data_IF_851647144561
#
_entry.id   IF_851647144561
#
_cell.length_a   1.000
_cell.length_b   1.000
_cell.length_c   1.000
_cell.angle_alpha   90.00
_cell.angle_beta   90.00
_cell.angle_gamma   90.00
#
_symmetry.space_group_name_H-M   'P 1'
#
loop_
_entity.id
_entity.type
_entity.pdbx_description
1 polymer ?
#
# COMPACT_ATOMS: atom_id res chain seq x y z
N UNK A 1 4.65 -11.79 -17.44
CA UNK A 1 4.82 -10.70 -16.58
C UNK A 1 5.53 -11.02 -15.15
N UNK A 2 6.21 -9.21 -15.45
CA UNK A 2 7.01 -8.92 -14.29
C UNK A 2 6.04 -9.00 -12.90
N UNK A 3 6.85 -9.75 -11.73
CA UNK A 3 6.34 -9.99 -10.44
C UNK A 3 6.62 -8.39 -9.48
N UNK A 4 5.62 -8.30 -8.94
CA UNK A 4 5.56 -7.02 -7.93
C UNK A 4 5.71 -7.37 -6.43
N UNK A 5 6.76 -7.40 -5.82
CA UNK A 5 6.76 -7.38 -4.23
C UNK A 5 5.60 -7.11 -3.72
N UNK A 6 5.01 -7.90 -2.69
CA UNK A 6 3.56 -7.67 -1.79
C UNK A 6 4.11 -7.94 -0.38
N UNK A 7 3.60 -7.12 0.80
CA UNK A 7 3.45 -8.12 2.29
C UNK A 7 2.37 -9.10 2.02
N UNK A 8 2.36 -9.81 3.42
CA UNK A 8 1.21 -10.99 3.50
C UNK A 8 0.33 -10.10 3.65
N UNK A 9 0.44 -9.36 4.75
CA UNK A 9 -1.03 -8.53 5.11
C UNK A 9 -1.41 -7.56 4.21
N UNK A 10 -1.03 -6.67 3.61
CA UNK A 10 -1.71 -5.71 2.05
C UNK A 10 -1.75 -6.65 0.93
N UNK A 11 -1.43 -7.92 0.45
CA UNK A 11 -2.41 -9.21 -0.35
C UNK A 11 -3.52 -9.84 0.68
N UNK A 12 -3.63 -9.62 1.94
CA UNK A 12 -4.77 -10.24 2.47
C UNK A 12 -5.55 -8.90 2.37
N UNK A 13 -5.36 -7.81 2.88
CA UNK A 13 -6.03 -6.63 2.50
C UNK A 13 -6.66 -6.21 1.24
N UNK A 14 -5.91 -6.68 0.26
CA UNK A 14 -6.88 -6.01 -0.74
C UNK A 14 -7.81 -7.30 -1.32
N UNK A 15 -7.78 -8.48 -0.66
CA UNK A 15 -8.14 -9.68 -1.09
C UNK A 15 -9.52 -9.36 -0.37
N UNK A 16 -9.65 -8.68 1.03
CA UNK A 16 -10.71 -8.33 1.64
C UNK A 16 -11.75 -7.27 1.18
N UNK A 17 -10.67 -6.12 0.59
CA UNK A 17 -11.20 -5.16 -0.21
C UNK A 17 -11.80 -5.57 -1.55
N UNK A 18 -11.27 -6.87 -2.47
CA UNK A 18 -12.23 -7.51 -3.49
C UNK A 18 -13.38 -7.83 -3.30
N UNK A 19 -13.46 -8.86 -1.96
CA UNK A 19 -14.53 -9.46 -1.61
C UNK A 19 -15.87 -8.42 -0.69
N UNK A 20 -15.31 -6.88 -0.50
CA UNK A 20 -16.29 -6.10 -0.02
C UNK A 20 -17.16 -5.62 -1.03
N UNK A 21 -15.91 -5.11 -2.27
CA UNK A 21 -16.46 -4.51 -3.83
C UNK A 21 -17.29 -5.52 -4.47
N UNK A 22 -17.08 -6.89 -4.75
CA UNK A 22 -18.40 -7.49 -5.20
C UNK A 22 -19.38 -7.92 -4.45
N UNK A 23 -19.35 -8.22 -3.39
CA UNK A 23 -20.37 -8.71 -2.42
C UNK A 23 -21.38 -7.79 -1.78
N UNK A 24 -20.47 -6.75 -1.36
CA UNK A 24 -21.48 -5.68 -0.59
C UNK A 24 -21.71 -4.26 -2.07
N UNK A 25 -20.94 -3.94 -2.12
CA UNK A 25 -20.93 -2.63 -2.95
C UNK A 25 -20.94 -2.21 -4.24
N UNK A 26 -21.04 -3.95 -5.03
CA UNK A 26 -20.91 -4.13 -6.23
C UNK A 26 -23.25 -3.95 -6.46
N UNK A 27 -23.57 -4.92 -5.30
CA UNK A 27 -25.16 -5.25 -5.36
C UNK A 27 -25.84 -3.54 -4.93
N UNK A 28 -25.41 -3.27 -4.21
CA UNK A 28 -25.70 -1.77 -3.75
C UNK A 28 -25.55 -0.75 -4.93
N UNK A 29 -24.87 -0.66 -5.85
CA UNK A 29 -25.10 0.30 -6.69
C UNK A 29 -26.14 -0.44 -7.85
N UNK A 30 -25.65 -1.45 -8.10
CA UNK A 30 -26.77 -2.17 -8.89
C UNK A 30 -28.09 -1.33 -8.61
N UNK A 31 -28.69 -1.89 -7.43
CA UNK A 31 -30.32 -1.43 -7.01
C UNK A 31 -30.42 0.42 -6.54
N UNK A 32 -29.08 1.01 -6.74
CA UNK A 32 -28.97 2.35 -6.89
C UNK A 32 -29.49 3.15 -8.30
N UNK A 33 -28.98 1.96 -9.18
CA UNK A 33 -29.27 2.09 -10.71
C UNK A 33 -30.49 2.03 -10.82
N UNK A 34 -30.92 1.12 -10.36
CA UNK A 34 -32.06 0.64 -10.57
C UNK A 34 -33.61 1.79 -10.40
N UNK A 35 -33.06 2.49 -8.88
CA UNK A 35 -33.91 3.19 -7.61
C UNK A 35 -34.09 4.31 -8.92
N UNK A 36 -32.72 4.86 -9.30
CA UNK A 36 -32.92 6.10 -10.18
C UNK A 36 -33.18 5.87 -11.72
N UNK A 37 -33.25 4.79 -11.91
CA UNK A 37 -34.02 4.65 -13.41
C UNK A 37 -35.40 4.47 -13.48
N UNK A 38 -36.10 4.58 -12.43
CA UNK A 38 -37.67 4.51 -11.79
C UNK A 38 -37.56 5.99 -11.73
N UNK A 39 -36.70 7.09 -11.80
CA UNK A 39 -37.75 8.41 -11.54
C UNK A 39 -37.89 9.43 -12.99
N UNK A 40 -37.10 8.56 -13.91
CA UNK A 40 -37.35 9.03 -15.47
C UNK A 40 -36.41 9.71 -16.30
N UNK A 41 -36.34 10.24 -16.84
CA UNK A 41 -35.34 10.71 -18.00
C UNK A 41 -34.16 10.84 -17.61
N UNK A 42 -33.19 9.65 -18.51
CA UNK A 42 -31.58 9.40 -17.73
C UNK A 42 -31.11 10.25 -18.32
N UNK A 43 -31.58 11.30 -19.38
CA UNK A 43 -30.15 11.93 -19.85
C UNK A 43 -29.53 13.11 -18.72
N UNK A 44 -31.02 13.47 -17.84
CA UNK A 44 -30.77 14.64 -17.04
C UNK A 44 -31.43 13.98 -15.57
N UNK A 45 -30.85 13.06 -15.65
CA UNK A 45 -31.01 12.36 -14.19
C UNK A 45 -29.00 12.28 -13.10
N UNK A 46 -29.78 13.43 -12.63
CA UNK A 46 -28.31 13.17 -11.62
C UNK A 46 -27.99 12.06 -10.88
N UNK A 47 -28.94 11.31 -10.02
CA UNK A 47 -28.78 10.50 -9.48
C UNK A 47 -28.38 9.27 -9.98
N UNK A 48 -29.24 9.02 -11.90
CA UNK A 48 -28.82 8.23 -12.78
C UNK A 48 -26.85 8.04 -12.92
N UNK A 49 -26.66 9.61 -12.91
CA UNK A 49 -25.39 9.68 -13.57
C UNK A 49 -23.92 9.26 -12.66
N UNK A 50 -24.68 9.91 -11.68
CA UNK A 50 -23.80 9.61 -10.26
C UNK A 50 -23.34 7.88 -9.99
N UNK A 51 -24.85 7.23 -10.02
CA UNK A 51 -24.49 6.03 -9.66
C UNK A 51 -23.89 4.92 -11.21
N UNK A 52 -23.89 5.48 -12.35
CA UNK A 52 -23.07 4.91 -13.49
C UNK A 52 -21.08 5.49 -13.18
N UNK A 53 -20.77 6.49 -12.66
CA UNK A 53 -19.55 7.07 -12.20
C UNK A 53 -19.35 5.91 -10.89
N UNK A 54 -20.37 5.96 -10.02
CA UNK A 54 -19.50 4.57 -8.78
C UNK A 54 -19.53 3.50 -9.20
N UNK A 55 -20.38 3.17 -10.71
CA UNK A 55 -20.16 1.51 -10.86
C UNK A 55 -19.11 1.37 -11.75
N UNK A 56 -18.52 2.30 -12.55
CA UNK A 56 -17.53 2.87 -13.19
C UNK A 56 -16.21 2.50 -12.67
N UNK A 57 -15.78 3.21 -11.36
CA UNK A 57 -15.32 3.52 -10.73
C UNK A 57 -14.84 2.42 -9.52
N UNK A 58 -15.97 1.56 -9.57
CA UNK A 58 -15.62 0.53 -8.31
C UNK A 58 -15.42 -0.66 -9.19
N UNK A 59 -16.09 -1.06 -10.75
CA UNK A 59 -15.30 -2.23 -11.27
C UNK A 59 -14.24 -1.83 -11.66
N UNK A 60 -13.39 -0.75 -11.64
CA UNK A 60 -12.16 0.01 -12.60
C UNK A 60 -11.20 -0.66 -11.43
N UNK A 61 -11.91 -0.46 -10.25
CA UNK A 61 -10.87 -1.14 -8.86
C UNK A 61 -10.75 -2.79 -8.86
N UNK A 62 -12.04 -3.17 -8.69
CA UNK A 62 -12.22 -4.23 -8.82
C UNK A 62 -11.14 -5.17 -9.93
N UNK A 63 -10.81 -5.03 -10.98
CA UNK A 63 -10.16 -4.73 -12.34
C UNK A 63 -8.27 -4.60 -11.91
N UNK A 64 -8.34 -3.76 -11.10
CA UNK A 64 -6.84 -3.36 -10.25
C UNK A 64 -6.58 -4.12 -9.90
N UNK A 65 -7.59 -4.62 -8.49
CA UNK A 65 -7.08 -5.85 -7.29
C UNK A 65 -6.97 -6.65 -8.11
N UNK A 66 -7.30 -7.23 -9.25
CA UNK A 66 -7.43 -8.44 -9.38
C UNK A 66 -5.92 -8.68 -10.25
N UNK A 67 -5.16 -7.51 -11.12
CA UNK A 67 -4.30 -7.59 -11.72
C UNK A 67 -3.01 -7.31 -11.08
N UNK A 68 -3.27 -6.96 -9.59
CA UNK A 68 -2.58 -6.27 -8.61
C UNK A 68 -1.87 -7.88 -7.87
N UNK A 69 -2.97 -8.88 -7.79
CA UNK A 69 -2.86 -10.02 -7.26
C UNK A 69 -2.44 -11.16 -7.84
N UNK A 70 -2.73 -11.19 -9.16
CA UNK A 70 -1.85 -11.69 -10.55
C UNK A 70 -0.67 -11.64 -10.67
N UNK A 71 -0.18 -10.41 -10.31
CA UNK A 71 1.41 -10.09 -10.36
C UNK A 71 2.14 -10.03 -9.17
N UNK A 72 1.63 -10.79 -8.18
CA UNK A 72 2.17 -11.11 -6.54
C UNK A 72 2.87 -11.65 -6.13
N UNK A 73 3.98 -11.01 -5.65
CA UNK A 73 5.15 -11.90 -5.07
C UNK A 73 4.96 -11.84 -3.88
N UNK A 74 4.50 -12.56 -3.05
CA UNK A 74 4.19 -12.38 -1.57
C UNK A 74 5.38 -12.71 -0.90
N UNK A 75 5.98 -11.55 0.18
CA UNK A 75 7.15 -11.70 1.23
C UNK A 75 6.37 -11.74 2.16
N UNK A 76 6.64 -12.56 3.10
CA UNK A 76 6.27 -13.35 4.54
C UNK A 76 7.23 -13.29 5.58
N UNK A 77 8.09 -11.80 6.05
CA UNK A 77 8.74 -11.76 6.87
C UNK A 77 8.95 -12.60 8.04
N UNK A 78 8.06 -12.61 8.40
CA UNK A 78 7.66 -13.46 10.01
C UNK A 78 8.52 -14.97 9.59
N UNK A 79 8.63 -15.53 8.49
CA UNK A 79 9.06 -16.64 8.14
C UNK A 79 10.70 -16.91 8.07
N UNK A 80 11.62 -15.50 7.81
CA UNK A 80 12.40 -15.41 7.75
C UNK A 80 13.67 -15.08 8.71
N UNK A 81 14.77 -15.46 8.60
CA UNK A 81 15.48 -15.51 9.77
C UNK A 81 15.79 -13.94 9.65
N UNK A 82 15.64 -13.20 10.83
CA UNK A 82 16.27 -12.03 11.14
C UNK A 82 18.08 -11.77 11.52
N UNK A 83 18.44 -11.23 10.76
CA UNK A 83 20.27 -11.35 10.66
C UNK A 83 20.38 -9.71 11.11
N UNK A 84 19.81 -9.03 10.94
CA UNK A 84 19.59 -7.34 11.26
C UNK A 84 19.67 -6.82 10.00
N UNK A 85 19.63 -7.49 8.98
CA UNK A 85 19.60 -7.33 7.26
C UNK A 85 18.54 -6.18 6.95
N UNK A 86 18.31 -5.29 6.64
CA UNK A 86 16.75 -4.35 5.82
C UNK A 86 16.66 -5.15 5.13
N UNK A 87 15.36 -5.77 4.81
CA UNK A 87 14.66 -6.25 3.42
C UNK A 87 13.30 -5.35 3.40
N UNK A 88 12.76 -5.86 2.09
CA UNK A 88 11.21 -5.75 1.60
C UNK A 88 10.50 -6.54 2.82
N UNK A 89 9.61 -5.80 3.26
CA UNK A 89 9.08 -6.18 4.30
C UNK A 89 8.96 -6.12 5.99
N UNK A 90 10.58 -5.37 5.99
CA UNK A 90 10.95 -5.36 7.30
C UNK A 90 10.69 -4.27 7.63
N UNK A 91 10.65 -3.98 9.18
CA UNK A 91 10.41 -2.75 9.88
C UNK A 91 11.76 -2.35 10.31
N UNK A 92 12.13 -1.23 9.94
CA UNK A 92 13.23 -0.24 10.28
C UNK A 92 12.70 0.38 11.52
N UNK A 93 13.85 0.80 12.43
CA UNK A 93 14.22 1.66 13.51
C UNK A 93 14.53 2.49 13.63
N UNK A 94 14.78 3.78 13.44
CA UNK A 94 15.59 5.22 12.89
C UNK A 94 15.49 6.27 14.55
N UNK A 95 16.85 6.67 13.94
CA UNK A 95 16.80 7.77 14.98
C UNK A 95 17.42 9.16 13.76
N UNK A 96 16.96 10.17 13.66
CA UNK A 96 17.68 11.32 13.14
C UNK A 96 18.52 11.61 13.87
N UNK A 97 20.45 11.87 13.36
CA UNK A 97 21.17 12.28 13.80
C UNK A 97 21.47 13.55 13.96
N UNK A 98 20.44 14.58 13.44
CA UNK A 98 20.74 15.82 13.01
C UNK A 98 19.61 16.69 14.55
N UNK A 99 18.73 15.83 14.79
CA UNK A 99 17.61 16.29 15.66
C UNK A 99 17.45 15.56 16.71
N UNK A 100 17.89 13.88 16.68
CA UNK A 100 17.38 13.22 17.53
C UNK A 100 15.89 12.54 17.82
N UNK A 101 15.02 12.71 16.88
CA UNK A 101 14.03 12.29 16.40
C UNK A 101 13.67 10.86 16.15
N UNK A 102 13.31 9.70 16.91
CA UNK A 102 13.16 8.74 16.28
C UNK A 102 11.64 8.30 15.79
N UNK A 103 11.84 7.27 14.44
CA UNK A 103 11.03 7.21 13.82
C UNK A 103 10.94 5.38 13.33
N UNK A 104 9.79 5.00 13.18
CA UNK A 104 9.79 3.59 12.20
C UNK A 104 9.22 3.48 11.17
N UNK A 105 9.94 2.81 10.12
CA UNK A 105 8.70 2.78 8.51
C UNK A 105 8.79 1.20 8.46
N UNK A 106 7.85 0.78 8.05
CA UNK A 106 8.06 -0.82 6.98
C UNK A 106 7.93 -0.26 5.65
N UNK A 107 8.72 -1.37 4.98
CA UNK A 107 9.20 -1.25 3.88
C UNK A 107 8.30 -2.02 2.94
N UNK A 108 7.59 -1.42 2.01
CA UNK A 108 6.22 -2.57 1.11
C UNK A 108 6.13 -1.97 -0.10
N UNK A 109 5.71 -2.79 -0.85
CA UNK A 109 4.94 -2.16 -1.89
C UNK A 109 4.53 -1.61 -2.32
N UNK A 110 4.28 -0.86 -3.56
CA UNK A 110 3.73 0.25 -4.30
C UNK A 110 2.15 0.52 -3.74
N UNK A 111 1.59 -0.42 -3.57
CA UNK A 111 0.20 -0.75 -3.51
C UNK A 111 -0.33 -0.23 -2.02
N UNK A 112 0.38 -0.56 -0.81
CA UNK A 112 0.43 -0.81 0.41
C UNK A 112 1.31 0.48 1.24
N UNK A 113 2.04 1.55 0.62
CA UNK A 113 2.33 2.84 0.66
C UNK A 113 1.52 3.86 1.81
N UNK A 114 2.06 4.01 3.19
CA UNK A 114 1.08 4.86 3.37
C UNK A 114 1.84 5.94 4.49
N UNK A 115 2.08 6.82 4.17
CA UNK A 115 2.98 7.15 5.11
C UNK A 115 2.37 7.92 6.49
N UNK A 116 0.64 7.62 6.51
CA UNK A 116 0.25 7.87 7.96
C UNK A 116 0.07 6.80 8.57
N UNK A 117 0.29 5.36 8.07
CA UNK A 117 0.86 4.34 8.85
C UNK A 117 2.30 4.16 8.98
N UNK A 118 3.07 4.90 8.18
CA UNK A 118 4.32 4.91 8.18
C UNK A 118 5.17 3.59 7.75
N UNK A 119 4.62 3.31 6.40
CA UNK A 119 4.03 2.03 5.24
C UNK A 119 5.00 2.99 4.37
N UNK A 120 6.33 2.86 4.26
CA UNK A 120 6.91 3.64 2.33
C UNK A 120 7.28 2.09 1.76
N UNK A 121 7.53 3.07 0.55
CA UNK A 121 7.19 2.43 -0.75
C UNK A 121 8.96 2.18 -0.81
N UNK A 122 8.83 0.58 -1.60
CA UNK A 122 10.58 0.14 -1.33
C UNK A 122 11.59 0.79 -1.96
N UNK A 123 10.44 1.75 -3.46
CA UNK A 123 11.83 1.87 -4.17
C UNK A 123 11.52 3.63 -3.97
N UNK A 124 10.94 4.50 -2.58
CA UNK A 124 10.93 5.64 -2.61
C UNK A 124 12.78 6.16 -1.88
N UNK A 125 13.25 7.40 -2.12
CA UNK A 125 14.31 7.46 -1.26
C UNK A 125 14.89 6.95 -0.36
N UNK A 126 14.00 6.98 0.77
CA UNK A 126 14.36 6.35 2.27
C UNK A 126 14.19 4.68 2.07
N UNK A 127 13.15 4.24 1.27
CA UNK A 127 12.98 2.50 0.78
C UNK A 127 14.39 2.29 0.17
N UNK A 128 15.10 3.07 -0.48
CA UNK A 128 15.91 1.99 -1.36
C UNK A 128 17.44 2.54 -0.53
N UNK A 129 17.58 3.92 0.29
CA UNK A 129 18.65 3.78 1.19
C UNK A 129 18.77 3.32 2.49
N UNK A 130 17.84 2.55 2.96
CA UNK A 130 17.73 1.55 3.76
C UNK A 130 17.63 0.01 3.18
N UNK A 131 17.29 -0.44 2.35
CA UNK A 131 17.37 -1.80 2.03
C UNK A 131 18.81 -2.46 1.81
N UNK A 132 19.25 -3.25 2.14
CA UNK A 132 20.42 -3.67 2.51
C UNK A 132 21.83 -3.06 3.29
N UNK A 133 20.86 -2.69 4.18
CA UNK A 133 21.75 -1.66 5.40
C UNK A 133 21.37 -3.10 6.41
N UNK A 134 22.37 -2.98 7.90
CA UNK A 134 22.19 -3.67 8.62
C UNK A 134 21.64 -2.89 9.85
N UNK A 135 21.18 -3.15 10.83
CA UNK A 135 21.59 -2.78 12.30
C UNK A 135 22.66 -1.97 12.67
N UNK A 136 22.70 -1.06 13.19
CA UNK A 136 23.83 -0.07 13.88
C UNK A 136 24.86 0.93 12.50
N UNK A 137 23.80 0.36 11.44
CA UNK A 137 24.38 1.14 10.19
C UNK A 137 24.02 2.76 10.24
N UNK A 138 25.27 3.71 10.42
CA UNK A 138 24.74 5.02 9.58
C UNK A 138 24.43 5.17 7.83
N UNK A 139 23.24 5.73 8.17
CA UNK A 139 23.06 5.97 6.60
C UNK A 139 22.92 7.44 6.30
N UNK A 140 22.81 7.44 4.74
CA UNK A 140 22.81 9.20 4.04
C UNK A 140 21.94 9.27 3.04
N UNK A 141 20.71 9.50 3.51
CA UNK A 141 19.96 9.56 2.41
C UNK A 141 19.17 10.97 2.07
N UNK A 142 18.87 10.95 0.61
CA UNK A 142 19.14 12.12 -0.25
C UNK A 142 17.28 12.13 -0.37
N UNK A 143 16.56 12.92 0.35
CA UNK A 143 15.45 13.38 0.15
C UNK A 143 15.08 14.51 -0.50
N UNK A 144 13.93 14.97 -1.45
CA UNK A 144 13.43 16.00 -1.97
C UNK A 144 13.57 17.36 -1.06
N UNK A 145 13.66 16.98 0.27
CA UNK A 145 13.28 18.15 1.27
C UNK A 145 14.60 17.94 1.89
N UNK A 146 16.32 17.54 1.41
CA UNK A 146 17.35 17.98 1.74
C UNK A 146 17.84 16.18 1.84
N UNK A 147 19.27 16.35 2.45
CA UNK A 147 19.91 15.26 2.85
C UNK A 147 19.73 14.82 4.55
N UNK A 148 19.54 13.60 4.71
CA UNK A 148 19.03 13.16 6.38
C UNK A 148 20.06 12.09 6.35
N UNK A 149 20.56 12.12 7.77
CA UNK A 149 21.46 11.07 8.47
C UNK A 149 20.81 10.40 9.46
N UNK A 150 20.86 8.97 9.79
CA UNK A 150 19.75 8.30 9.90
C UNK A 150 21.18 7.21 10.96
N UNK A 151 20.80 6.35 12.13
CA UNK A 151 21.42 5.21 12.65
C UNK A 151 20.09 4.49 12.45
N UNK A 152 20.32 2.95 12.35
CA UNK A 152 19.74 2.16 12.29
C UNK A 152 19.83 1.65 13.64
N UNK A 153 18.63 1.87 14.32
CA UNK A 153 18.54 1.31 15.49
C UNK A 153 18.42 0.05 15.92
N UNK A 154 17.31 -0.89 15.14
CA UNK A 154 17.00 -1.98 15.28
C UNK A 154 16.09 -2.06 13.47
N UNK A 155 15.77 -3.67 13.39
CA UNK A 155 15.04 -4.27 12.06
C UNK A 155 14.39 -5.19 12.92
N UNK A 156 13.19 -5.38 12.70
CA UNK A 156 12.38 -6.41 12.79
C UNK A 156 11.96 -6.64 11.92
N UNK A 157 11.33 -8.15 11.67
CA UNK A 157 10.61 -8.91 11.17
C UNK A 157 9.44 -9.31 11.73
N UNK A 158 8.43 -8.31 11.64
CA UNK A 158 7.06 -8.35 12.03
C UNK A 158 6.04 -7.77 10.70
#
# INVERSE_FOLDING_TARGET
MDKEPITLNGLNELKDELVFLKEKKRPEIVAAIAEARSHGDLKENAEYHAAKEEQSHSEGRITEINDIIARANVIDVTKLNNDGKVIFGSTVFLENLDNGEKINYKIVGKDEADLKQKLIFFQSPIGKGLIGKNKSDLVEITTPAGVKNFEIKDVKYV
#
